data_IF_811250607576
#
_entry.id   IF_811250607576
#
_cell.length_a   1.000
_cell.length_b   1.000
_cell.length_c   1.000
_cell.angle_alpha   90.00
_cell.angle_beta   90.00
_cell.angle_gamma   90.00
#
_symmetry.space_group_name_H-M   'P 1'
#
loop_
_entity.id
_entity.type
_entity.pdbx_description
1 polymer ?
#
# COMPACT_ATOMS: atom_id res chain seq x y z
N UNK A 1 -25.18 31.13 1.17
CA UNK A 1 -24.50 30.63 2.26
C UNK A 1 -24.12 29.77 1.57
N UNK A 2 -22.66 29.65 1.28
CA UNK A 2 -22.12 28.49 0.13
C UNK A 2 -21.93 27.62 1.05
N UNK A 3 -21.98 26.39 0.99
CA UNK A 3 -21.40 24.60 1.60
C UNK A 3 -20.25 24.25 0.91
N UNK A 4 -19.22 24.37 1.70
CA UNK A 4 -17.82 23.99 1.09
C UNK A 4 -17.43 22.18 1.57
N UNK A 5 -17.09 21.26 1.01
CA UNK A 5 -17.10 20.18 1.03
C UNK A 5 -15.92 19.58 0.59
N UNK A 6 -15.35 18.42 1.35
CA UNK A 6 -13.87 18.27 0.72
C UNK A 6 -14.14 17.01 0.08
N UNK A 7 -13.58 16.88 -1.56
CA UNK A 7 -13.79 16.06 -2.60
C UNK A 7 -12.36 14.58 -1.96
N UNK A 8 -13.05 13.85 -1.76
CA UNK A 8 -12.33 12.33 -1.61
C UNK A 8 -11.12 11.88 -3.22
N UNK A 9 -10.50 11.63 -2.95
CA UNK A 9 -9.10 10.70 -4.39
C UNK A 9 -9.87 9.36 -3.68
N UNK A 10 -10.18 8.55 -5.03
CA UNK A 10 -10.73 7.14 -5.23
C UNK A 10 -9.32 6.98 -5.40
N UNK A 11 -9.09 5.58 -5.38
CA UNK A 11 -7.36 4.75 -5.85
C UNK A 11 -6.95 4.55 -7.57
N UNK A 12 -8.44 5.06 -8.18
CA UNK A 12 -8.13 5.44 -9.86
C UNK A 12 -7.64 5.91 -9.87
N UNK A 13 -8.13 6.84 -9.26
CA UNK A 13 -7.12 8.91 -9.90
C UNK A 13 -6.51 8.97 -8.75
N UNK A 14 -5.79 8.28 -7.67
CA UNK A 14 -4.51 8.35 -7.75
C UNK A 14 -3.42 7.34 -7.83
N UNK A 15 -3.94 6.65 -8.50
CA UNK A 15 -2.99 5.57 -10.14
C UNK A 15 -3.14 6.78 -11.35
N UNK A 16 -3.72 7.01 -11.66
CA UNK A 16 -3.82 8.45 -12.43
C UNK A 16 -2.79 9.40 -12.76
N UNK A 17 -2.31 10.29 -11.15
CA UNK A 17 -1.60 10.86 -11.06
C UNK A 17 -0.70 10.67 -11.18
N UNK A 18 0.11 9.18 -10.82
CA UNK A 18 1.39 8.74 -11.30
C UNK A 18 1.22 8.45 -13.12
N UNK A 19 0.49 8.13 -13.86
CA UNK A 19 0.40 8.34 -15.30
C UNK A 19 0.50 9.78 -15.93
N UNK A 20 0.10 10.62 -15.25
CA UNK A 20 0.10 12.09 -15.44
C UNK A 20 1.09 12.96 -15.17
N UNK A 21 1.78 12.43 -14.47
CA UNK A 21 3.34 13.04 -13.36
C UNK A 21 2.76 13.78 -12.37
N UNK A 22 1.37 14.07 -11.74
CA UNK A 22 1.13 15.21 -11.13
C UNK A 22 2.07 14.35 -9.52
N UNK A 23 2.14 12.91 -9.60
CA UNK A 23 2.84 12.70 -8.44
C UNK A 23 3.88 11.84 -9.10
N UNK A 24 5.06 11.48 -8.51
CA UNK A 24 6.08 10.72 -8.82
C UNK A 24 6.64 9.67 -8.20
N UNK A 25 7.16 8.69 -8.79
CA UNK A 25 7.46 7.54 -7.49
C UNK A 25 8.68 7.92 -6.71
N UNK A 26 9.41 8.47 -7.02
CA UNK A 26 9.92 9.00 -5.66
C UNK A 26 9.76 9.72 -4.68
N UNK A 27 7.95 10.51 -4.96
CA UNK A 27 7.46 10.94 -4.07
C UNK A 27 7.09 9.78 -3.22
N UNK A 28 7.41 9.53 -1.94
CA UNK A 28 6.96 8.38 -0.56
C UNK A 28 5.46 8.68 -0.60
N UNK A 29 4.24 8.71 -1.38
CA UNK A 29 2.82 8.98 -0.80
C UNK A 29 2.40 7.73 -0.92
N UNK A 30 1.21 7.56 0.29
CA UNK A 30 0.02 6.61 0.52
C UNK A 30 -0.80 7.30 0.42
N UNK A 31 -2.45 6.52 -0.18
CA UNK A 31 -3.58 6.83 0.01
C UNK A 31 -4.66 6.37 0.94
N UNK A 32 -4.77 7.33 1.90
CA UNK A 32 -5.37 6.83 3.18
C UNK A 32 -6.97 7.82 2.97
N UNK A 33 -7.85 6.75 3.50
CA UNK A 33 -9.12 7.33 3.26
C UNK A 33 -9.32 8.62 2.29
N UNK A 34 -9.32 8.58 1.57
CA UNK A 34 -9.39 9.48 0.04
C UNK A 34 -8.47 10.91 -0.21
N UNK A 35 -7.25 10.68 1.12
CA UNK A 35 -6.27 11.98 1.20
C UNK A 35 -5.07 11.51 0.84
N UNK A 36 -4.63 11.85 0.14
CA UNK A 36 -2.73 11.45 -0.44
C UNK A 36 -2.18 12.18 0.83
N UNK A 37 -1.61 11.12 1.22
CA UNK A 37 -0.48 11.52 2.26
C UNK A 37 0.71 11.05 2.30
N UNK A 38 1.61 12.21 2.99
CA UNK A 38 3.03 12.12 2.77
C UNK A 38 3.54 11.26 3.62
N UNK A 39 4.61 10.28 3.10
CA UNK A 39 4.82 9.01 4.22
C UNK A 39 6.45 9.72 4.77
N UNK A 40 6.60 10.45 5.82
CA UNK A 40 7.64 10.95 6.21
C UNK A 40 8.71 9.51 6.72
N UNK A 41 9.71 8.95 6.25
CA UNK A 41 10.18 7.84 7.00
C UNK A 41 10.83 8.16 8.26
N UNK A 42 10.23 8.63 9.64
CA UNK A 42 10.53 8.86 10.90
C UNK A 42 12.20 8.06 11.27
N UNK A 43 12.64 7.32 10.44
CA UNK A 43 13.57 6.43 11.01
C UNK A 43 14.04 6.35 9.73
N UNK A 44 15.43 6.45 8.62
CA UNK A 44 15.91 5.37 7.58
C UNK A 44 16.36 4.07 8.62
N UNK A 45 15.79 3.14 7.31
CA UNK A 45 15.87 1.74 7.67
C UNK A 45 16.77 1.13 8.64
N UNK A 46 16.49 1.41 10.04
CA UNK A 46 17.70 1.13 11.03
C UNK A 46 18.05 -0.14 10.91
N UNK A 47 19.25 -1.02 11.03
CA UNK A 47 19.61 -2.53 10.52
C UNK A 47 18.04 -3.60 11.73
N UNK A 48 17.79 -2.94 12.84
CA UNK A 48 16.93 -3.58 13.62
C UNK A 48 15.65 -3.69 13.12
N UNK A 49 15.22 -2.88 12.77
CA UNK A 49 14.04 -2.52 12.05
C UNK A 49 13.83 -3.30 10.51
N UNK A 50 14.97 -3.37 10.02
CA UNK A 50 14.58 -4.15 8.60
C UNK A 50 14.79 -5.92 9.29
N UNK A 51 16.10 -6.09 10.23
CA UNK A 51 15.68 -7.80 10.58
C UNK A 51 14.61 -7.89 10.89
N UNK A 52 14.20 -7.57 12.19
CA UNK A 52 12.84 -7.60 12.58
C UNK A 52 11.76 -8.08 11.59
N UNK A 53 11.47 -7.26 10.64
CA UNK A 53 10.43 -6.95 9.44
C UNK A 53 10.91 -8.87 8.79
N UNK A 54 11.54 -8.45 8.08
CA UNK A 54 12.44 -9.80 7.35
C UNK A 54 11.99 -11.19 8.50
N UNK A 55 12.49 -11.36 9.72
CA UNK A 55 12.24 -12.33 10.87
C UNK A 55 10.79 -12.66 10.76
N UNK A 56 9.62 -11.79 11.14
CA UNK A 56 8.33 -11.45 11.45
C UNK A 56 8.04 -12.19 10.17
N UNK A 57 8.23 -11.84 9.08
CA UNK A 57 7.51 -11.91 7.72
C UNK A 57 7.67 -13.57 7.53
N UNK A 58 9.04 -14.06 7.26
CA UNK A 58 9.46 -15.62 6.95
C UNK A 58 8.40 -16.54 8.16
N UNK A 59 8.06 -16.10 9.66
CA UNK A 59 7.65 -17.09 10.48
C UNK A 59 6.22 -16.84 9.59
N UNK A 60 5.62 -15.92 9.51
CA UNK A 60 4.47 -15.84 9.52
C UNK A 60 3.77 -16.30 7.91
N UNK A 61 4.92 -16.18 6.75
CA UNK A 61 4.95 -17.31 5.85
C UNK A 61 4.65 -18.33 6.00
N UNK A 62 5.58 -18.70 6.61
CA UNK A 62 5.90 -20.50 7.13
C UNK A 62 4.17 -20.74 7.88
N UNK A 63 3.65 -19.98 8.81
CA UNK A 63 2.85 -20.13 9.61
C UNK A 63 1.17 -20.29 9.03
N UNK A 64 1.48 -19.43 7.34
CA UNK A 64 0.22 -19.21 7.09
C UNK A 64 0.43 -19.79 5.50
N UNK A 65 1.37 -20.38 5.05
CA UNK A 65 1.21 -20.82 3.89
C UNK A 65 0.40 -21.28 3.19
N UNK A 66 -0.64 -22.16 4.20
CA UNK A 66 -2.05 -22.48 3.42
C UNK A 66 -3.26 -21.95 3.23
N UNK A 67 -2.94 -20.92 4.12
CA UNK A 67 -4.16 -19.87 4.80
C UNK A 67 -4.03 -18.49 3.94
N UNK A 68 -3.35 -18.05 4.03
CA UNK A 68 -3.25 -16.75 3.61
C UNK A 68 -1.97 -16.40 2.66
N UNK A 69 -1.52 -15.07 2.16
CA UNK A 69 -0.32 -14.36 1.69
C UNK A 69 0.00 -13.71 2.43
N UNK A 70 1.52 -13.51 2.87
CA UNK A 70 2.14 -12.35 3.66
C UNK A 70 2.67 -11.29 2.36
N UNK A 71 1.87 -10.55 2.52
CA UNK A 71 3.26 -8.97 1.83
C UNK A 71 3.55 -8.13 2.86
N UNK A 72 5.10 -7.60 1.93
CA UNK A 72 6.25 -7.10 2.64
C UNK A 72 6.66 -5.64 2.07
N UNK A 73 5.97 -4.45 2.85
CA UNK A 73 6.49 -3.43 2.05
C UNK A 73 5.71 -2.90 0.50
N UNK A 74 4.41 -3.63 0.64
CA UNK A 74 3.81 -3.75 -0.82
C UNK A 74 2.34 -2.81 -0.51
N UNK A 75 2.16 -2.08 -1.44
CA UNK A 75 0.93 -1.58 -1.68
C UNK A 75 -0.56 -2.20 -1.84
N UNK A 76 -1.29 -2.40 -0.57
CA UNK A 76 -2.81 -2.93 -0.48
C UNK A 76 -3.68 -2.24 -0.53
N UNK A 77 -4.52 -2.66 -1.26
CA UNK A 77 -6.20 -1.70 -1.80
C UNK A 77 -6.95 -2.37 -0.74
N UNK A 78 -7.15 -1.50 0.42
CA UNK A 78 -8.26 -2.18 1.52
C UNK A 78 -9.88 -1.03 1.12
N UNK A 79 -9.81 -0.26 0.09
CA UNK A 79 -11.10 0.37 -0.24
C UNK A 79 -11.36 0.95 -1.97
N UNK A 80 -12.17 1.70 -2.15
CA UNK A 80 -12.12 2.63 -3.08
C UNK A 80 -10.98 3.87 -2.67
N UNK A 81 -11.18 3.81 -1.72
CA UNK A 81 -10.51 5.41 -1.06
C UNK A 81 -9.15 5.30 0.04
N UNK A 82 -8.84 3.70 -0.21
CA UNK A 82 -7.39 3.49 0.74
C UNK A 82 -6.58 2.33 0.15
N UNK A 83 -5.66 2.65 -0.48
CA UNK A 83 -4.16 1.58 -1.08
C UNK A 83 -2.97 2.22 0.25
N UNK A 84 -2.68 1.68 1.26
CA UNK A 84 -1.71 1.80 2.35
C UNK A 84 -0.39 1.08 1.96
N UNK A 85 0.82 0.83 2.24
CA UNK A 85 1.59 0.09 2.50
C UNK A 85 2.61 -0.12 3.11
N UNK A 86 1.86 -1.02 4.09
CA UNK A 86 2.16 -1.63 5.07
C UNK A 86 3.54 -2.58 5.25
N UNK A 87 4.11 -2.26 6.35
CA UNK A 87 5.46 -2.80 6.54
C UNK A 87 5.39 -4.52 6.57
N UNK A 88 4.25 -5.63 7.08
CA UNK A 88 3.82 -6.62 7.01
C UNK A 88 2.18 -6.55 6.75
N UNK A 89 1.91 -7.57 5.79
CA UNK A 89 0.22 -7.49 5.89
C UNK A 89 0.21 -9.11 5.94
N UNK A 90 -1.26 -9.52 6.71
CA UNK A 90 -1.43 -10.71 5.94
C UNK A 90 -2.89 -11.07 4.77
N UNK A 91 -2.77 -11.15 3.94
CA UNK A 91 -4.12 -11.06 3.54
C UNK A 91 -4.79 -12.38 2.57
N UNK A 92 -5.88 -12.17 2.84
CA UNK A 92 -6.91 -13.58 1.85
C UNK A 92 -6.62 -13.78 0.59
N UNK A 93 -6.52 -14.98 -0.23
CA UNK A 93 -6.01 -14.70 -1.49
C UNK A 93 -7.57 -14.64 -2.42
N UNK A 94 -8.08 -14.01 -2.69
CA UNK A 94 -9.30 -13.83 -3.57
C UNK A 94 -8.52 -13.89 -4.88
N UNK A 95 -8.55 -15.28 -5.65
CA UNK A 95 -7.07 -15.62 -6.62
C UNK A 95 -7.52 -14.71 -7.95
N UNK A 96 -8.87 -14.02 -7.77
CA UNK A 96 -9.83 -13.37 -9.28
C UNK A 96 -9.48 -11.64 -9.04
N UNK A 97 -8.89 -11.54 -7.99
CA UNK A 97 -8.88 -9.60 -8.28
C UNK A 97 -7.29 -9.08 -8.22
N UNK A 98 -6.22 -10.14 -7.94
CA UNK A 98 -4.88 -9.76 -8.19
C UNK A 98 -4.19 -9.77 -9.27
N UNK A 99 -4.49 -10.00 -10.64
CA UNK A 99 -4.37 -10.44 -11.69
C UNK A 99 -4.01 -9.28 -12.49
N UNK A 100 -4.60 -7.88 -12.28
CA UNK A 100 -4.74 -7.15 -12.96
C UNK A 100 -3.94 -5.98 -12.72
N UNK A 101 -3.26 -5.65 -11.20
CA UNK A 101 -2.44 -4.39 -11.06
C UNK A 101 -1.31 -4.01 -10.81
N UNK A 102 -0.28 -5.29 -10.97
CA UNK A 102 0.92 -5.02 -11.38
C UNK A 102 1.74 -6.13 -11.85
N UNK A 103 1.52 -6.10 -13.47
CA UNK A 103 2.02 -7.37 -14.15
C UNK A 103 2.98 -6.71 -15.07
N UNK A 104 2.97 -5.30 -15.58
CA UNK A 104 3.63 -4.90 -16.70
C UNK A 104 4.87 -4.69 -16.36
N UNK A 105 6.46 -5.69 -17.15
CA UNK A 105 7.70 -5.46 -17.13
C UNK A 105 8.24 -3.91 -16.32
#
# INVERSE_FOLDING_TARGET
>A
MTQTRVRLWTVNEYHRMFETGILTENERVELIEGQVVVVIQMSAKKPPYAATTLCASDYLKRLLSEVGLVRVQDPIQLSQYSEPEPGIAVVQIDARKYIESSCTK
#
